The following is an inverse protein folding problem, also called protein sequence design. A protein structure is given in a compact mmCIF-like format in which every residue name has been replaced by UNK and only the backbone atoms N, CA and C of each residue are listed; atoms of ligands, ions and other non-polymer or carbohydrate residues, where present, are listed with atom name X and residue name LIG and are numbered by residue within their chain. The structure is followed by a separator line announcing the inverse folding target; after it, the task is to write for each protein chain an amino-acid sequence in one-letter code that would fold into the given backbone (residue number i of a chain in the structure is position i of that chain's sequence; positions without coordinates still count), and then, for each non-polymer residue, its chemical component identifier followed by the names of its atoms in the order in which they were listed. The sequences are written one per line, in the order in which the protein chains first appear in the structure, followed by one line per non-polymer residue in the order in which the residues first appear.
data_IF_533448958730
#
_entry.id   IF_533448958730
#
_cell.length_a   1.000
_cell.length_b   1.000
_cell.length_c   1.000
_cell.angle_alpha   90.00
_cell.angle_beta   90.00
_cell.angle_gamma   90.00
#
_symmetry.space_group_name_H-M   'P 1'
#
loop_
_entity.id
_entity.type
_entity.pdbx_description
1 polymer ?
#
# COMPACT_ATOMS: atom_id res chain seq x y z
N UNK A 1 -20.18 3.77 14.75
CA UNK A 1 -20.03 2.22 14.89
C UNK A 1 -19.65 1.91 13.79
N UNK A 2 -18.87 1.17 12.93
CA UNK A 2 -17.77 0.19 13.92
C UNK A 2 -17.87 -0.85 13.00
N UNK A 3 -17.26 -0.90 12.05
CA UNK A 3 -17.18 -2.05 11.17
C UNK A 3 -16.47 -2.98 11.70
N UNK A 4 -17.10 -4.24 12.23
CA UNK A 4 -16.33 -5.39 13.07
C UNK A 4 -15.53 -6.10 11.61
N UNK A 5 -14.82 -6.32 11.95
CA UNK A 5 -13.47 -6.90 10.73
C UNK A 5 -13.58 -8.41 11.09
N UNK A 6 -14.70 -9.24 11.07
CA UNK A 6 -15.30 -10.76 11.23
C UNK A 6 -14.60 -11.53 9.74
N UNK A 7 -13.80 -12.02 10.21
CA UNK A 7 -13.21 -13.49 9.23
C UNK A 7 -13.01 -13.06 7.56
N UNK A 8 -13.73 -11.83 7.07
CA UNK A 8 -13.43 -11.36 5.64
C UNK A 8 -12.32 -10.42 5.03
N UNK A 9 -11.43 -10.46 5.69
CA UNK A 9 -10.14 -9.42 5.15
C UNK A 9 -9.19 -10.01 4.99
N UNK A 10 -8.10 -9.43 4.17
CA UNK A 10 -6.80 -9.80 3.92
C UNK A 10 -5.88 -9.69 5.17
N UNK A 11 -5.21 -10.29 5.50
CA UNK A 11 -4.42 -9.78 6.58
C UNK A 11 -3.23 -9.54 6.42
N UNK A 12 -3.36 -8.31 5.68
CA UNK A 12 -1.84 -7.13 5.43
C UNK A 12 -1.25 -5.57 6.26
N UNK A 13 -0.08 -5.65 6.04
CA UNK A 13 0.17 -4.27 6.61
C UNK A 13 0.66 -3.59 5.65
N UNK A 14 0.37 -2.04 5.30
CA UNK A 14 0.75 -1.41 4.38
C UNK A 14 1.29 0.06 5.00
N UNK A 15 2.44 0.28 4.94
CA UNK A 15 3.17 1.51 5.33
C UNK A 15 3.25 2.75 3.93
N UNK A 16 3.12 3.70 3.82
CA UNK A 16 3.65 4.54 2.75
C UNK A 16 4.71 5.89 3.58
N UNK A 17 5.93 5.69 3.00
CA UNK A 17 6.94 6.66 3.99
C UNK A 17 7.66 7.60 2.86
N UNK A 18 7.21 8.90 2.55
CA UNK A 18 7.71 9.96 1.67
C UNK A 18 9.14 10.12 2.00
N UNK A 19 10.16 10.33 0.79
CA UNK A 19 11.26 10.67 0.88
C UNK A 19 11.70 11.92 -0.02
N UNK A 20 13.14 12.02 0.30
CA UNK A 20 13.24 13.25 -0.98
C UNK A 20 14.66 12.60 -1.59
N UNK A 21 14.85 12.27 -2.95
CA UNK A 21 15.37 12.03 -4.18
C UNK A 21 15.89 13.06 -5.03
N UNK A 22 16.98 13.61 -5.09
CA UNK A 22 17.88 14.53 -6.05
C UNK A 22 16.54 15.82 -6.36
N UNK A 23 16.01 16.54 -5.48
CA UNK A 23 14.95 17.69 -5.63
C UNK A 23 13.43 17.08 -6.23
N UNK A 24 13.22 15.27 -6.06
CA UNK A 24 11.70 14.87 -6.58
C UNK A 24 11.17 14.45 -4.85
N UNK A 25 10.23 14.27 -4.84
CA UNK A 25 9.67 13.49 -3.96
C UNK A 25 9.38 12.16 -4.57
N UNK A 26 9.55 10.91 -3.52
CA UNK A 26 9.08 9.68 -3.90
C UNK A 26 8.75 9.43 -2.55
N UNK A 27 7.77 8.04 -2.56
CA UNK A 27 6.76 7.15 -1.82
C UNK A 27 6.97 6.33 -2.01
N UNK A 28 7.90 5.70 -0.53
CA UNK A 28 8.42 4.40 -0.49
C UNK A 28 7.38 3.58 0.44
N UNK A 29 6.18 2.84 -0.44
CA UNK A 29 5.37 1.88 0.35
C UNK A 29 6.02 0.51 0.44
N UNK A 30 5.83 -0.07 1.90
CA UNK A 30 5.98 -1.29 2.14
C UNK A 30 4.71 -2.24 2.15
N UNK A 31 4.95 -3.29 2.06
CA UNK A 31 3.62 -3.81 2.10
C UNK A 31 4.12 -5.26 2.74
N UNK A 32 2.94 -6.02 3.91
CA UNK A 32 3.52 -7.43 4.34
C UNK A 32 2.19 -7.68 4.62
N UNK A 33 2.74 -9.01 3.84
CA UNK A 33 1.59 -9.98 3.64
C UNK A 33 1.51 -10.54 4.73
N UNK A 34 0.72 -10.89 5.66
CA UNK A 34 0.52 -11.51 7.14
C UNK A 34 -0.48 -12.80 6.81
N UNK A 35 -1.09 -12.89 5.68
CA UNK A 35 -2.10 -13.59 5.27
C UNK A 35 -1.55 -14.97 4.84
N UNK A 36 -2.27 -16.41 4.84
CA UNK A 36 -1.24 -17.51 4.93
C UNK A 36 -1.46 -17.81 3.35
N UNK A 37 -2.12 -17.14 2.29
CA UNK A 37 -1.86 -17.31 0.71
C UNK A 37 -1.50 -15.94 0.08
N UNK A 38 -0.83 -16.13 -0.93
CA UNK A 38 -0.24 -15.00 -1.75
C UNK A 38 -1.80 -14.07 -2.40
N UNK A 39 -1.11 -12.71 -1.98
CA UNK A 39 -2.25 -11.73 -2.24
C UNK A 39 -1.55 -11.43 -3.10
N UNK A 40 -2.85 -10.23 -4.12
CA UNK A 40 -2.40 -9.23 -4.83
C UNK A 40 -2.91 -8.20 -4.18
N UNK A 41 -1.54 -7.02 -4.14
CA UNK A 41 -2.40 -5.41 -3.92
C UNK A 41 -2.26 -4.34 -4.18
N UNK A 42 -2.86 -3.13 -4.33
CA UNK A 42 -3.00 -2.32 -5.66
C UNK A 42 -2.87 -0.91 -4.62
N UNK A 43 -1.72 -0.30 -4.71
CA UNK A 43 -1.23 0.91 -4.43
C UNK A 43 -1.69 2.43 -5.40
N UNK A 44 -2.53 2.83 -4.63
CA UNK A 44 -3.21 4.60 -5.28
C UNK A 44 -2.53 5.44 -4.72
N UNK A 45 -2.04 6.21 -4.80
CA UNK A 45 -1.45 7.66 -4.28
C UNK A 45 -1.65 8.75 -5.20
N UNK A 46 -1.40 9.68 -4.67
CA UNK A 46 -1.23 11.42 -5.45
C UNK A 46 0.11 11.19 -6.23
N UNK A 47 0.55 10.70 -5.33
CA UNK A 47 2.52 10.09 -5.61
C UNK A 47 2.43 9.32 -7.02
N UNK A 48 1.50 8.36 -7.17
CA UNK A 48 1.84 7.39 -8.33
C UNK A 48 1.02 6.16 -7.61
N UNK A 49 0.59 5.22 -9.26
CA UNK A 49 0.08 3.81 -8.37
C UNK A 49 1.08 2.87 -8.60
N UNK A 50 0.98 2.30 -7.82
CA UNK A 50 1.85 0.69 -8.43
C UNK A 50 0.79 -0.69 -7.77
N UNK A 51 1.25 -1.82 -8.27
CA UNK A 51 0.58 -3.13 -8.41
C UNK A 51 1.55 -4.18 -7.87
N UNK A 52 1.39 -4.44 -6.79
CA UNK A 52 2.54 -5.83 -6.56
C UNK A 52 1.26 -6.90 -6.55
N UNK A 53 1.69 -7.93 -7.59
CA UNK A 53 0.94 -8.97 -7.49
C UNK A 53 1.96 -10.33 -6.75
N UNK A 54 0.81 -11.60 -6.81
CA UNK A 54 1.09 -12.83 -6.59
C UNK A 54 2.84 -12.50 -4.90
N UNK A 55 2.27 -11.64 -3.88
CA UNK A 55 3.37 -11.35 -3.26
C UNK A 55 3.06 -12.88 -1.92
N UNK A 56 4.04 -13.96 -1.56
CA UNK A 56 3.97 -14.89 -1.08
C UNK A 56 3.38 -14.37 0.47
N UNK A 57 2.75 -15.87 1.01
CA UNK A 57 2.18 -15.68 2.56
C UNK A 57 3.47 -15.26 3.54
N UNK A 58 3.67 -14.58 4.44
CA UNK A 58 4.64 -14.07 5.42
C UNK A 58 5.86 -12.87 4.58
N UNK A 59 5.44 -13.19 3.34
CA UNK A 59 6.70 -11.93 2.75
C UNK A 59 6.22 -10.51 2.88
N UNK A 60 7.52 -9.86 2.69
CA UNK A 60 7.08 -8.39 2.52
C UNK A 60 8.19 -8.12 1.59
N UNK A 61 7.10 -7.20 0.76
CA UNK A 61 7.55 -6.16 -0.52
C UNK A 61 8.13 -4.70 -0.28
N UNK A 62 8.56 -3.95 -0.64
CA UNK A 62 8.40 -2.63 -0.99
C UNK A 62 9.20 -2.09 -2.05
N UNK A 63 8.23 -1.07 -2.43
CA UNK A 63 8.43 -0.10 -3.55
C UNK A 63 8.69 1.14 -3.12
N UNK A 64 9.31 1.80 -4.31
CA UNK A 64 9.28 3.39 -4.39
C UNK A 64 8.75 3.94 -5.43
N UNK A 65 7.71 4.71 -5.16
CA UNK A 65 7.20 5.12 -6.26
C UNK A 65 7.70 6.42 -6.34
N UNK A 66 8.75 6.90 -7.24
CA UNK A 66 9.23 8.45 -7.70
C UNK A 66 7.86 9.25 -7.62
N UNK A 67 7.48 10.39 -7.00
CA UNK A 67 6.81 11.56 -7.17
C UNK A 67 7.41 12.37 -8.46
N UNK A 68 6.24 12.21 -9.45
CA UNK A 68 6.81 13.30 -10.30
C UNK A 68 6.45 14.77 -9.90
N UNK A 69 6.68 15.42 -8.92
CA UNK A 69 6.57 16.51 -8.14
C UNK A 69 7.38 16.28 -6.92
N UNK A 70 8.11 17.82 -7.32
CA UNK A 70 8.77 18.49 -5.83
C UNK A 70 8.31 18.72 -4.19
N UNK A 71 7.16 18.82 -3.93
CA UNK A 71 5.97 19.04 -3.13
C UNK A 71 5.05 17.75 -3.31
N UNK A 72 5.17 17.06 -2.38
CA UNK A 72 4.27 15.95 -2.27
C UNK A 72 3.05 15.91 -0.89
N UNK A 73 1.79 16.67 -0.87
CA UNK A 73 1.06 17.07 0.13
C UNK A 73 0.74 16.06 1.18
N UNK A 74 0.44 16.14 2.22
CA UNK A 74 0.01 14.65 3.39
C UNK A 74 -1.45 14.80 3.03
N UNK A 75 -1.24 13.10 2.51
CA UNK A 75 -2.38 12.64 1.96
C UNK A 75 -2.41 11.01 2.50
N UNK A 76 -2.82 10.17 1.72
CA UNK A 76 -3.38 8.68 2.08
C UNK A 76 -3.33 8.33 0.68
N UNK A 77 -2.08 6.85 1.04
CA UNK A 77 -2.26 5.97 -0.18
C UNK A 77 -3.05 5.26 0.02
N UNK A 78 -4.06 4.73 -0.81
CA UNK A 78 -5.26 3.41 -1.02
C UNK A 78 -4.57 2.31 -1.49
N UNK A 79 -4.72 1.43 -0.34
CA UNK A 79 -3.85 -0.17 -0.51
C UNK A 79 -5.03 -1.13 -0.46
N UNK A 80 -5.37 -1.63 -1.20
CA UNK A 80 -6.45 -2.56 -1.86
C UNK A 80 -5.98 -3.99 -2.12
N UNK A 81 -5.88 -4.59 -1.04
CA UNK A 81 -5.18 -5.68 -1.16
C UNK A 81 -6.48 -6.72 -1.62
N UNK A 82 -5.82 -8.10 -2.21
CA UNK A 82 -7.10 -8.74 -2.76
C UNK A 82 -6.46 -10.47 -2.80
N UNK A 83 -7.08 -10.86 -2.25
CA UNK A 83 -6.90 -12.92 -1.72
C UNK A 83 -7.93 -13.54 -3.03
N UNK A 84 -8.13 -15.06 -2.89
CA UNK A 84 -8.45 -15.99 -3.09
C UNK A 84 -8.74 -17.10 -1.97
N UNK A 85 -9.36 -17.55 -1.76
CA UNK A 85 -9.17 -18.87 -0.73
C UNK A 85 -10.79 -19.01 -1.20
N UNK A 86 -9.64 -20.40 -1.44
CA UNK A 86 -11.35 -21.56 -1.92
C UNK A 86 -12.15 -21.41 -3.09
N UNK A 87 -11.64 -20.17 -4.00
CA UNK A 87 -12.52 -19.75 -4.88
C UNK A 87 -13.31 -18.92 -4.54
N UNK A 88 -13.90 -18.20 -3.33
CA UNK A 88 -14.06 -17.00 -2.88
C UNK A 88 -12.71 -15.59 -3.19
N UNK A 89 -12.85 -14.67 -3.91
CA UNK A 89 -12.05 -13.64 -3.87
C UNK A 89 -12.62 -12.92 -2.82
N UNK A 90 -11.67 -12.23 -1.96
CA UNK A 90 -11.63 -11.74 -0.72
C UNK A 90 -10.96 -10.36 -0.96
N UNK A 91 -11.44 -9.26 -0.90
CA UNK A 91 -11.04 -8.52 -1.08
C UNK A 91 -10.82 -7.33 0.27
N UNK A 92 -9.83 -6.62 0.85
CA UNK A 92 -9.79 -5.28 1.84
C UNK A 92 -8.75 -4.21 1.33
N UNK A 93 -9.62 -3.10 1.76
CA UNK A 93 -9.26 -1.75 1.32
C UNK A 93 -8.54 -1.11 2.50
N UNK A 94 -7.69 -0.95 2.58
CA UNK A 94 -6.69 0.11 3.65
C UNK A 94 -5.74 1.14 3.18
N UNK A 95 -5.85 2.30 4.05
CA UNK A 95 -5.38 3.27 4.02
C UNK A 95 -3.95 3.98 4.85
N UNK A 96 -3.11 4.03 4.38
CA UNK A 96 -1.88 4.39 4.45
C UNK A 96 -1.53 6.04 4.53
N UNK A 97 -1.74 6.65 5.52
CA UNK A 97 -1.62 8.05 5.38
C UNK A 97 0.36 8.20 5.52
N UNK A 98 0.48 9.08 5.04
CA UNK A 98 1.66 9.77 4.83
C UNK A 98 1.88 11.42 4.52
N UNK A 99 2.89 11.82 6.06
CA UNK A 99 3.11 13.48 6.01
C UNK A 99 3.75 14.61 4.53
N UNK A 100 2.98 15.38 4.38
CA UNK A 100 3.79 16.20 3.74
C UNK A 100 4.93 16.39 3.59
N UNK A 101 5.48 16.51 2.21
CA UNK A 101 6.87 16.21 2.22
C UNK A 101 7.22 17.49 0.91
N UNK A 102 8.40 18.49 1.01
CA UNK A 102 8.44 19.20 -0.13
C UNK A 102 10.63 18.96 -0.81
N UNK A 103 10.40 18.70 -1.83
CA UNK A 103 11.84 18.38 -1.97
C UNK A 103 12.29 19.47 -2.61
N UNK A 104 12.33 20.42 -2.43
CA UNK A 104 13.25 21.92 -2.76
C UNK A 104 13.65 22.54 -4.08
#
# INVERSE_FOLDING_TARGET
MGATPGATAVLFSGTATPACKTKKAELTVAITNADSVPIDVRVDSPAGGYKFSKIPAGQTVKHTIPAKVAELAAGEAKLTAYKNVDGQGIQTISTAAYPATSCG
#
